data_IF_454606415883
#
_entry.id   IF_454606415883
#
_cell.length_a   1.000
_cell.length_b   1.000
_cell.length_c   1.000
_cell.angle_alpha   90.00
_cell.angle_beta   90.00
_cell.angle_gamma   90.00
#
_symmetry.space_group_name_H-M   'P 1'
#
loop_
_entity.id
_entity.type
_entity.pdbx_description
1 polymer ?
#
# COMPACT_ATOMS: atom_id res chain seq x y z
N UNK A 1 34.33 10.19 11.90
CA UNK A 1 33.28 9.33 13.01
C UNK A 1 33.95 7.92 12.95
N UNK A 2 33.82 7.09 14.43
CA UNK A 2 33.65 6.08 14.73
C UNK A 2 33.07 5.93 15.90
N UNK A 3 31.52 5.67 15.58
CA UNK A 3 30.27 5.02 16.63
C UNK A 3 31.03 3.64 16.86
N UNK A 4 31.40 3.34 18.20
CA UNK A 4 32.06 1.77 18.47
C UNK A 4 30.90 1.08 19.23
N UNK A 5 30.52 0.17 18.60
CA UNK A 5 29.20 -1.24 18.49
C UNK A 5 30.22 -2.08 19.42
N UNK A 6 29.90 -2.12 20.73
CA UNK A 6 30.67 -3.00 21.57
C UNK A 6 29.83 -4.62 22.24
N UNK A 7 30.17 -5.68 21.98
CA UNK A 7 29.15 -6.95 21.79
C UNK A 7 30.33 -8.05 22.40
N UNK A 8 30.71 -7.03 23.87
CA UNK A 8 30.80 -8.07 24.77
C UNK A 8 30.43 -9.31 25.03
N UNK A 9 31.14 -10.33 24.85
CA UNK A 9 30.13 -11.78 25.68
C UNK A 9 31.66 -11.90 27.03
N UNK A 10 31.11 -11.96 27.82
CA UNK A 10 31.55 -12.38 29.37
C UNK A 10 30.88 -13.59 30.27
N UNK A 11 31.98 -14.49 30.41
CA UNK A 11 32.36 -15.60 31.09
C UNK A 11 32.79 -15.04 32.53
N UNK A 12 32.19 -15.23 33.47
CA UNK A 12 33.00 -15.57 35.07
C UNK A 12 33.33 -14.68 35.47
N UNK A 13 33.28 -14.67 37.08
CA UNK A 13 34.26 -14.08 37.87
C UNK A 13 34.26 -14.84 39.01
N UNK A 14 34.38 -14.34 40.51
CA UNK A 14 34.45 -13.47 40.98
C UNK A 14 35.41 -13.05 42.47
N UNK A 15 35.46 -12.23 43.08
CA UNK A 15 36.02 -11.70 44.16
C UNK A 15 36.29 -10.02 44.33
N UNK A 16 36.19 -9.62 45.26
CA UNK A 16 35.84 -8.76 46.92
C UNK A 16 37.72 -8.95 47.04
N UNK A 17 38.32 -8.36 48.03
CA UNK A 17 37.12 -6.57 48.61
C UNK A 17 38.25 -5.44 49.04
N UNK A 18 37.86 -4.80 50.16
CA UNK A 18 36.93 -5.08 51.16
C UNK A 18 37.00 -3.47 52.05
N UNK A 19 36.51 -2.58 52.97
CA UNK A 19 36.40 -1.60 54.32
C UNK A 19 37.48 -0.23 53.69
N UNK A 20 36.46 0.70 54.32
CA UNK A 20 35.82 1.37 55.64
C UNK A 20 35.37 2.30 55.71
N UNK A 21 34.80 3.06 56.39
CA UNK A 21 34.15 4.48 56.79
C UNK A 21 35.36 5.35 57.38
N UNK A 22 34.71 6.48 57.91
CA UNK A 22 33.41 6.70 58.45
C UNK A 22 33.71 8.87 58.27
N UNK A 23 32.59 9.15 58.83
CA UNK A 23 32.17 10.74 59.32
C UNK A 23 32.99 12.11 58.85
N UNK A 24 33.18 12.86 58.09
CA UNK A 24 31.71 14.22 58.29
C UNK A 24 31.94 15.76 58.90
N UNK A 25 31.63 16.65 58.72
CA UNK A 25 31.19 17.92 58.91
C UNK A 25 32.53 18.87 58.36
N UNK A 26 32.45 20.20 58.08
CA UNK A 26 32.64 21.87 58.45
C UNK A 26 34.30 21.82 57.96
N UNK A 27 34.29 22.38 56.88
CA UNK A 27 34.97 23.74 56.37
C UNK A 27 34.31 24.44 54.91
N UNK A 28 33.11 24.41 55.48
CA UNK A 28 32.19 25.47 53.96
C UNK A 28 32.52 26.87 53.95
N UNK A 29 33.82 27.38 53.87
CA UNK A 29 33.90 28.91 52.90
C UNK A 29 35.50 29.07 52.54
N UNK A 30 35.58 28.04 51.76
CA UNK A 30 36.57 28.47 50.58
C UNK A 30 36.49 27.85 49.53
N UNK A 31 35.38 27.84 48.90
CA UNK A 31 34.74 27.08 47.70
C UNK A 31 34.38 28.31 46.47
N UNK A 32 34.55 29.45 46.66
CA UNK A 32 33.46 30.25 45.80
C UNK A 32 34.35 31.22 44.60
N UNK A 33 35.68 31.19 44.38
CA UNK A 33 36.65 32.05 43.30
C UNK A 33 37.08 30.87 42.55
N UNK A 34 37.06 29.69 42.17
CA UNK A 34 37.72 28.88 41.09
C UNK A 34 37.07 28.14 40.62
N UNK A 35 35.56 28.21 40.18
CA UNK A 35 34.87 27.00 39.66
C UNK A 35 34.14 28.20 38.19
N UNK A 36 34.48 28.75 37.59
CA UNK A 36 34.08 29.88 36.76
C UNK A 36 34.30 28.80 35.68
N UNK A 37 34.04 27.62 35.68
CA UNK A 37 34.63 26.50 34.32
C UNK A 37 34.93 25.21 34.51
N UNK A 38 34.53 24.14 33.82
CA UNK A 38 34.99 24.02 32.75
C UNK A 38 33.41 23.64 31.93
N UNK A 39 32.33 23.12 32.94
CA UNK A 39 31.03 22.63 32.83
C UNK A 39 30.11 22.90 31.44
N UNK A 40 30.14 24.83 31.89
CA UNK A 40 29.43 25.10 30.68
C UNK A 40 29.94 25.00 28.95
N UNK A 41 31.30 25.21 29.52
CA UNK A 41 32.22 24.44 27.77
C UNK A 41 31.74 23.37 27.25
N UNK A 42 32.11 22.14 27.93
CA UNK A 42 32.01 21.11 27.88
C UNK A 42 30.52 21.05 27.25
N UNK A 43 29.55 21.09 28.44
CA UNK A 43 28.10 21.14 27.58
C UNK A 43 27.69 22.01 26.14
N UNK A 44 28.11 22.63 26.09
CA UNK A 44 28.42 23.74 25.19
C UNK A 44 28.70 22.83 23.97
N UNK A 45 30.06 22.04 23.83
CA UNK A 45 31.05 20.80 23.21
C UNK A 45 29.80 19.94 22.31
N UNK A 46 29.34 19.32 23.40
CA UNK A 46 28.44 18.38 23.55
C UNK A 46 27.65 18.27 22.83
N UNK A 47 26.63 19.88 23.01
CA UNK A 47 25.30 20.35 22.46
C UNK A 47 25.88 20.98 20.76
N UNK A 48 26.60 21.09 20.69
CA UNK A 48 27.37 21.47 18.93
C UNK A 48 27.61 19.95 18.49
N UNK A 49 28.30 19.11 19.14
CA UNK A 49 28.61 17.40 18.83
C UNK A 49 27.42 17.42 18.24
N UNK A 50 26.43 17.14 18.91
CA UNK A 50 24.88 16.22 19.28
C UNK A 50 24.51 17.31 17.79
N UNK A 51 24.47 18.69 17.69
CA UNK A 51 23.90 18.98 16.04
C UNK A 51 24.70 18.62 14.81
N UNK A 52 25.58 18.75 15.12
CA UNK A 52 26.68 18.21 13.89
C UNK A 52 26.46 17.24 13.58
N UNK A 53 26.22 16.06 14.48
CA UNK A 53 25.44 14.41 14.18
C UNK A 53 24.53 14.08 13.66
N UNK A 54 23.19 15.51 14.13
CA UNK A 54 22.32 14.72 13.47
C UNK A 54 22.27 15.40 11.92
N UNK A 55 23.00 16.27 11.61
CA UNK A 55 23.05 16.79 10.50
C UNK A 55 23.46 15.74 9.35
N UNK A 56 24.16 14.74 9.95
CA UNK A 56 24.97 13.65 9.07
C UNK A 56 23.87 12.68 8.77
N UNK A 57 24.27 12.60 7.25
CA UNK A 57 23.04 11.64 6.42
C UNK A 57 23.53 10.32 6.22
N UNK A 58 24.77 10.31 7.47
CA UNK A 58 25.15 8.97 7.77
C UNK A 58 23.83 8.24 8.98
N UNK A 59 23.67 9.05 10.03
CA UNK A 59 22.38 8.79 10.77
C UNK A 59 21.16 8.28 9.91
N UNK A 60 20.46 8.85 8.69
CA UNK A 60 19.41 8.29 7.98
C UNK A 60 19.22 6.75 7.42
N UNK A 61 20.68 6.25 7.40
CA UNK A 61 21.14 4.37 6.71
C UNK A 61 20.37 4.14 7.62
N UNK A 62 19.38 2.63 6.97
CA UNK A 62 18.91 1.50 7.76
C UNK A 62 19.62 0.62 8.34
N UNK A 63 21.07 0.22 7.85
CA UNK A 63 21.53 -0.55 8.79
C UNK A 63 22.61 0.16 10.36
N UNK A 64 22.53 1.72 10.70
CA UNK A 64 22.73 2.02 11.26
C UNK A 64 21.83 1.58 13.25
N UNK A 65 20.47 1.52 12.20
CA UNK A 65 19.08 1.17 12.83
C UNK A 65 19.35 -0.01 13.53
N UNK A 66 20.20 -0.89 12.48
CA UNK A 66 20.35 -2.28 13.10
C UNK A 66 21.49 -2.67 14.10
N UNK A 67 22.86 -1.70 13.34
CA UNK A 67 23.41 -1.81 14.71
C UNK A 67 23.65 -1.01 15.85
N UNK A 68 22.92 -0.34 16.43
CA UNK A 68 22.57 0.13 17.68
C UNK A 68 21.33 -0.71 18.08
N UNK A 69 20.39 -1.21 17.29
CA UNK A 69 19.38 -2.27 17.89
C UNK A 69 19.91 -3.50 18.05
N UNK A 70 21.28 -3.80 17.54
CA UNK A 70 21.70 -5.09 18.09
C UNK A 70 22.78 -5.12 19.48
N UNK A 71 23.46 -4.03 19.52
CA UNK A 71 24.83 -3.48 20.41
C UNK A 71 23.68 -3.85 21.94
N UNK A 72 25.02 -4.35 22.63
CA UNK A 72 24.66 -4.46 24.15
C UNK A 72 25.12 -3.04 25.28
N UNK A 73 26.40 -2.75 24.07
CA UNK A 73 26.69 -1.60 24.86
C UNK A 73 27.37 -0.66 23.85
N UNK A 74 27.12 0.92 23.48
CA UNK A 74 27.64 1.79 22.62
C UNK A 74 27.84 3.38 23.45
N UNK A 75 28.84 3.62 22.81
CA UNK A 75 29.66 4.92 23.22
C UNK A 75 29.43 5.28 21.34
N UNK A 76 29.13 7.04 22.14
CA UNK A 76 29.13 7.49 20.76
C UNK A 76 30.79 8.92 20.82
N UNK A 77 31.32 8.72 19.55
CA UNK A 77 32.69 9.34 19.70
C UNK A 77 33.01 10.37 18.68
N UNK A 78 33.37 11.76 18.99
CA UNK A 78 33.52 12.12 17.66
C UNK A 78 34.69 13.75 18.10
N UNK A 79 36.05 13.53 17.36
CA UNK A 79 37.00 13.80 17.99
C UNK A 79 37.33 12.63 18.86
N UNK A 80 38.03 13.92 19.85
CA UNK A 80 38.48 13.71 21.16
C UNK A 80 37.03 13.47 21.88
N UNK A 81 35.82 13.66 21.46
CA UNK A 81 34.74 13.93 22.76
C UNK A 81 34.17 12.22 22.66
N UNK A 82 34.21 11.66 23.86
CA UNK A 82 33.72 10.40 23.91
C UNK A 82 32.43 10.18 25.32
N UNK A 83 31.67 10.18 24.52
CA UNK A 83 29.89 9.66 25.55
C UNK A 83 29.58 8.35 25.52
N UNK A 84 28.65 8.04 26.70
CA UNK A 84 27.68 7.30 27.02
C UNK A 84 26.55 7.66 26.26
N UNK A 85 25.96 6.55 25.21
CA UNK A 85 24.71 6.30 24.91
C UNK A 85 23.63 7.46 25.52
N UNK A 86 23.49 6.79 26.69
CA UNK A 86 22.09 7.41 27.83
C UNK A 86 22.73 8.93 28.18
N UNK A 87 23.68 9.38 28.69
CA UNK A 87 24.38 11.07 27.96
C UNK A 87 24.21 11.59 26.65
N UNK A 88 24.22 10.90 25.58
CA UNK A 88 23.98 11.42 24.10
C UNK A 88 22.27 11.68 24.05
N UNK A 89 21.78 10.93 24.58
CA UNK A 89 20.26 10.48 24.44
C UNK A 89 19.89 12.02 25.66
N UNK A 90 20.48 12.19 26.44
CA UNK A 90 19.38 13.27 27.31
C UNK A 90 20.08 14.83 26.87
N UNK A 91 21.65 14.93 25.73
CA UNK A 91 21.96 15.84 25.34
C UNK A 91 20.96 16.50 23.56
N UNK A 92 20.64 15.06 22.75
CA UNK A 92 19.54 15.20 21.74
C UNK A 92 18.08 15.38 22.28
N UNK A 93 17.64 14.84 23.43
CA UNK A 93 16.63 15.12 23.67
C UNK A 93 16.12 16.83 24.19
N UNK A 94 17.19 17.58 24.60
CA UNK A 94 17.20 18.83 25.15
C UNK A 94 17.17 19.75 23.83
N UNK A 95 17.80 19.40 23.08
CA UNK A 95 18.40 20.13 21.52
C UNK A 95 17.57 19.56 20.64
N UNK A 96 17.36 18.66 20.06
CA UNK A 96 16.65 18.55 18.73
C UNK A 96 15.14 17.86 19.02
N UNK A 97 14.30 18.66 18.15
CA UNK A 97 12.51 17.89 18.50
C UNK A 97 12.45 17.23 17.26
N UNK A 98 13.27 16.93 16.09
CA UNK A 98 12.65 16.35 14.65
C UNK A 98 14.36 15.64 13.96
N UNK A 99 14.09 14.53 13.25
CA UNK A 99 15.32 13.34 13.07
C UNK A 99 15.34 12.12 13.16
N UNK A 100 16.29 11.83 12.23
CA UNK A 100 16.06 10.38 12.01
C UNK A 100 16.25 9.43 13.07
N UNK A 101 17.69 10.07 13.63
CA UNK A 101 18.01 9.53 15.22
C UNK A 101 16.45 9.63 16.19
N UNK A 102 15.81 10.50 16.14
CA UNK A 102 14.53 10.11 16.93
C UNK A 102 13.94 9.27 17.00
N UNK A 103 13.77 9.02 16.01
CA UNK A 103 12.94 7.69 15.59
C UNK A 103 13.56 6.19 15.93
N UNK A 104 14.33 6.16 15.91
CA UNK A 104 15.68 5.01 16.19
C UNK A 104 15.76 4.56 17.60
N UNK A 105 15.04 5.30 18.68
CA UNK A 105 14.62 5.39 20.21
C UNK A 105 13.57 4.24 20.30
N UNK A 106 12.60 4.18 19.64
CA UNK A 106 11.59 3.06 19.99
C UNK A 106 12.35 1.77 19.82
N UNK A 107 13.21 0.93 21.17
CA UNK A 107 13.23 -0.24 21.61
C UNK A 107 12.22 -1.11 21.73
N UNK A 108 12.29 -2.05 20.81
CA UNK A 108 11.15 -3.81 20.87
C UNK A 108 9.75 -3.04 20.61
N UNK A 109 9.29 -2.93 19.40
CA UNK A 109 7.92 -2.84 18.60
C UNK A 109 7.98 -3.86 17.88
N UNK A 110 6.71 -3.89 17.04
CA UNK A 110 5.89 -4.83 16.52
C UNK A 110 6.38 -4.40 15.19
N UNK A 111 6.74 -5.20 14.70
CA UNK A 111 7.62 -5.14 12.96
C UNK A 111 6.46 -4.17 11.74
N UNK A 112 5.72 -4.24 12.31
CA UNK A 112 4.67 -3.21 11.49
C UNK A 112 5.13 -1.70 11.51
N UNK A 113 5.50 -1.43 12.95
CA UNK A 113 5.79 -0.18 13.47
C UNK A 113 7.03 -0.27 13.09
N UNK A 114 7.96 -0.61 13.38
CA UNK A 114 9.48 -0.37 12.79
C UNK A 114 9.11 -0.17 11.12
N UNK A 115 8.54 -0.45 10.51
CA UNK A 115 8.14 -0.24 8.75
C UNK A 115 7.74 1.08 8.97
N UNK A 116 6.96 1.49 10.04
CA UNK A 116 6.38 3.03 9.82
C UNK A 116 7.35 3.97 10.00
N UNK A 117 7.97 3.98 11.40
CA UNK A 117 9.58 4.58 12.07
C UNK A 117 10.67 4.85 11.14
N UNK A 118 10.95 4.06 10.39
CA UNK A 118 11.68 3.82 9.68
C UNK A 118 11.53 3.91 8.16
N UNK A 119 10.97 4.03 7.87
CA UNK A 119 10.46 4.36 5.88
C UNK A 119 11.17 5.30 5.10
N UNK A 120 11.84 6.72 6.02
CA UNK A 120 12.62 7.74 4.80
C UNK A 120 13.84 6.98 4.87
N UNK A 121 14.50 5.65 6.10
CA UNK A 121 15.51 5.52 6.58
C UNK A 121 16.19 4.60 5.12
N UNK A 122 17.79 5.00 4.58
CA UNK A 122 18.27 4.90 3.46
C UNK A 122 19.08 3.20 3.53
N UNK A 123 18.53 2.53 2.10
CA UNK A 123 19.61 1.58 2.02
C UNK A 123 19.57 1.47 1.13
N UNK A 124 20.94 0.77 0.18
CA UNK A 124 21.12 -0.03 -0.52
C UNK A 124 20.45 -1.06 -1.48
N UNK A 125 20.30 -2.14 -1.31
CA UNK A 125 19.25 -2.81 -1.26
C UNK A 125 17.82 -2.75 -1.13
N UNK A 126 16.61 -2.41 -1.93
CA UNK A 126 16.21 -2.56 -1.38
C UNK A 126 14.35 -3.37 -0.40
N UNK A 127 15.38 -4.59 -0.74
CA UNK A 127 14.87 -5.82 -0.09
C UNK A 127 15.50 -5.66 2.03
N UNK A 128 16.27 -4.67 1.43
CA UNK A 128 16.98 -4.37 3.64
C UNK A 128 15.56 -3.72 4.27
N UNK A 129 15.11 -3.08 3.66
CA UNK A 129 13.38 -2.16 4.11
C UNK A 129 12.82 -3.07 4.95
N UNK A 130 12.66 -4.39 4.69
CA UNK A 130 11.92 -5.34 5.24
C UNK A 130 12.74 -6.08 6.44
N UNK A 131 13.87 -6.58 5.25
CA UNK A 131 14.72 -8.11 6.12
C UNK A 131 15.65 -7.21 6.83
N UNK A 132 16.33 -6.12 6.75
CA UNK A 132 16.92 -5.58 7.72
C UNK A 132 16.08 -5.30 8.95
N UNK A 133 15.02 -4.95 9.02
CA UNK A 133 14.06 -4.39 10.74
C UNK A 133 13.61 -5.94 10.73
N UNK A 134 13.37 -6.87 9.79
CA UNK A 134 13.03 -8.21 10.53
C UNK A 134 13.49 -8.72 11.37
N UNK A 135 15.29 -8.39 11.21
CA UNK A 135 16.04 -8.90 12.37
C UNK A 135 16.18 -8.09 13.44
N UNK A 136 15.50 -7.41 13.71
CA UNK A 136 15.11 -6.16 14.93
C UNK A 136 13.81 -6.08 15.85
N UNK A 137 12.71 -6.84 15.33
CA UNK A 137 11.29 -7.09 15.64
C UNK A 137 11.15 -8.13 16.50
N UNK A 138 10.16 -8.10 17.42
CA UNK A 138 9.62 -9.63 18.14
C UNK A 138 9.22 -10.68 17.90
N UNK A 139 7.78 -10.23 16.69
CA UNK A 139 6.78 -10.92 16.20
C UNK A 139 7.20 -11.45 14.77
N UNK A 140 8.71 -10.93 14.19
CA UNK A 140 9.10 -11.76 12.96
C UNK A 140 9.64 -13.09 13.52
N UNK A 141 9.17 -13.94 14.40
CA UNK A 141 9.58 -15.14 14.50
C UNK A 141 8.83 -16.27 13.08
N UNK A 142 9.98 -17.13 12.19
CA UNK A 142 8.89 -17.60 11.02
C UNK A 142 9.19 -17.01 10.01
N UNK A 143 9.14 -15.93 9.72
CA UNK A 143 9.55 -14.68 8.62
C UNK A 143 11.14 -15.36 8.07
N UNK A 144 10.50 -15.62 6.64
CA UNK A 144 11.92 -16.15 6.18
C UNK A 144 12.55 -14.95 5.55
N UNK A 145 13.97 -14.97 5.02
CA UNK A 145 14.38 -14.05 4.47
C UNK A 145 15.30 -14.45 2.99
N UNK A 146 15.16 -14.37 2.08
CA UNK A 146 15.75 -15.13 1.15
C UNK A 146 15.93 -13.78 -0.15
N UNK A 147 16.87 -13.26 -0.55
CA UNK A 147 17.63 -12.22 -1.39
C UNK A 147 17.47 -12.83 -2.89
N UNK A 148 17.36 -13.73 -2.97
CA UNK A 148 16.95 -14.38 -4.92
C UNK A 148 15.19 -14.11 -4.75
N UNK A 149 14.52 -13.94 -3.95
CA UNK A 149 13.16 -13.67 -4.91
C UNK A 149 12.99 -12.05 -5.19
N UNK A 150 12.16 -12.14 -6.07
CA UNK A 150 11.78 -10.53 -6.69
C UNK A 150 11.43 -9.70 -5.70
N UNK A 151 11.21 -8.40 -5.73
CA UNK A 151 10.26 -7.26 -5.06
C UNK A 151 9.18 -7.43 -4.59
N UNK A 152 8.45 -8.05 -5.70
CA UNK A 152 7.06 -8.19 -5.50
C UNK A 152 6.46 -9.85 -4.76
N UNK A 153 7.43 -10.89 -4.95
CA UNK A 153 7.14 -11.57 -3.67
C UNK A 153 7.33 -11.05 -2.53
N UNK A 154 8.54 -10.45 -2.36
CA UNK A 154 9.10 -10.13 -1.22
C UNK A 154 8.11 -9.32 -0.36
N UNK A 155 7.56 -8.35 -1.11
CA UNK A 155 6.47 -7.73 -0.72
C UNK A 155 5.07 -8.35 -0.51
N UNK A 156 4.67 -9.65 -1.58
CA UNK A 156 3.72 -10.88 -0.88
C UNK A 156 3.58 -11.56 0.06
N UNK A 157 5.31 -12.36 0.07
CA UNK A 157 5.69 -12.61 1.91
C UNK A 157 5.56 -11.91 2.83
N UNK A 158 5.58 -10.88 2.55
CA UNK A 158 5.24 -9.77 4.10
C UNK A 158 4.02 -9.29 4.29
N UNK A 159 3.07 -8.93 3.23
CA UNK A 159 1.69 -8.91 3.32
C UNK A 159 1.22 -9.88 4.51
N UNK A 160 1.21 -11.39 3.48
CA UNK A 160 0.77 -12.46 4.09
C UNK A 160 1.24 -12.82 5.11
N UNK A 161 2.36 -12.74 5.98
CA UNK A 161 3.38 -12.45 7.10
C UNK A 161 2.32 -11.85 8.52
N UNK A 162 1.94 -10.31 7.99
CA UNK A 162 1.28 -9.30 8.65
C UNK A 162 0.09 -9.87 8.89
N UNK A 163 -0.66 -10.79 7.84
CA UNK A 163 -2.11 -11.54 7.69
C UNK A 163 -2.38 -12.72 8.61
N UNK A 164 -0.96 -13.16 8.87
CA UNK A 164 -1.18 -14.64 9.91
C UNK A 164 -0.81 -13.83 11.28
N UNK A 165 -0.48 -12.84 11.58
CA UNK A 165 -0.47 -12.27 12.56
C UNK A 165 -2.25 -11.50 13.33
N UNK A 166 -2.97 -11.33 12.72
CA UNK A 166 -4.30 -11.20 12.83
C UNK A 166 -4.79 -9.47 12.72
N UNK A 167 -3.01 -9.09 12.42
CA UNK A 167 -2.85 -7.14 12.17
C UNK A 167 -3.27 -6.99 11.06
N UNK A 168 -3.78 -7.56 10.26
CA UNK A 168 -4.55 -6.60 8.78
C UNK A 168 -5.85 -6.35 9.38
N UNK A 169 -6.96 -5.28 9.53
CA UNK A 169 -7.87 -5.45 9.80
C UNK A 169 -8.33 -4.76 8.21
N UNK A 170 -9.72 -5.15 7.54
CA UNK A 170 -9.86 -4.24 5.91
C UNK A 170 -9.31 -3.16 5.90
N UNK A 171 -9.21 -2.01 6.83
CA UNK A 171 -9.53 -0.71 6.45
C UNK A 171 -7.13 -0.27 6.72
N UNK A 172 -7.24 -1.41 7.23
CA UNK A 172 -5.46 -1.25 7.28
C UNK A 172 -4.90 -2.09 6.25
N UNK A 173 -5.09 -2.71 5.67
CA UNK A 173 -4.70 -4.07 4.96
C UNK A 173 -3.99 -3.34 3.78
N UNK A 174 -5.11 -1.87 2.92
CA UNK A 174 -4.62 -1.09 1.82
C UNK A 174 -3.68 -0.50 2.34
N UNK A 175 -3.57 0.26 3.35
CA UNK A 175 -2.64 1.61 3.90
C UNK A 175 -1.06 0.31 4.21
N UNK A 176 -1.51 -0.71 4.62
CA UNK A 176 0.11 -1.01 5.38
C UNK A 176 0.92 -1.56 3.84
N UNK A 177 -0.39 -2.52 2.89
CA UNK A 177 0.06 -2.94 1.41
C UNK A 177 1.14 -1.45 0.84
N UNK A 178 0.47 -0.27 1.03
CA UNK A 178 0.98 1.07 0.14
C UNK A 178 2.39 1.54 0.85
N UNK A 179 2.60 1.23 1.70
CA UNK A 179 3.65 1.23 2.92
C UNK A 179 4.51 0.26 2.76
N UNK A 180 4.42 -0.96 2.75
CA UNK A 180 5.17 -1.96 1.97
C UNK A 180 5.64 -1.88 0.62
N UNK A 181 4.53 -1.53 -0.21
CA UNK A 181 4.79 -1.16 -1.57
C UNK A 181 5.76 -0.13 -1.86
N UNK A 182 5.90 0.89 -1.42
CA UNK A 182 6.99 2.17 -1.51
C UNK A 182 8.09 1.47 -1.12
N UNK A 183 8.38 1.01 0.20
CA UNK A 183 9.63 0.94 0.69
C UNK A 183 10.31 0.19 0.03
N UNK A 184 10.08 -1.69 -0.59
CA UNK A 184 10.42 -2.40 -1.45
C UNK A 184 10.85 -1.46 -2.83
N UNK A 185 9.86 -1.07 -3.58
CA UNK A 185 9.33 -0.52 -5.09
C UNK A 185 9.27 1.45 -4.95
N UNK A 186 10.14 1.87 -5.11
CA UNK A 186 10.39 3.12 -5.52
C UNK A 186 9.20 3.58 -6.55
N UNK A 187 8.55 4.66 -6.65
CA UNK A 187 7.48 4.50 -7.86
C UNK A 187 8.02 5.27 -8.92
N UNK A 188 9.09 4.74 -9.28
CA UNK A 188 9.64 4.73 -10.76
C UNK A 188 10.34 3.60 -11.35
N UNK A 189 9.83 2.35 -10.40
CA UNK A 189 10.02 1.09 -11.43
C UNK A 189 9.16 1.27 -12.34
N UNK A 190 9.26 0.28 -14.12
CA UNK A 190 8.71 0.18 -14.54
C UNK A 190 6.94 -0.33 -15.11
N UNK A 191 6.66 -0.20 -16.09
CA UNK A 191 5.38 -1.46 -16.32
C UNK A 191 4.99 -2.34 -15.18
N UNK A 192 3.47 -2.86 -14.99
CA UNK A 192 3.64 -3.91 -14.29
C UNK A 192 3.85 -5.11 -14.72
N UNK A 193 5.20 -5.18 -15.88
CA UNK A 193 5.59 -6.53 -16.06
C UNK A 193 5.86 -7.03 -14.85
N UNK A 194 7.06 -6.61 -14.26
CA UNK A 194 7.42 -6.85 -13.14
C UNK A 194 6.37 -8.07 -11.87
N UNK A 195 5.27 -7.76 -11.92
CA UNK A 195 4.01 -8.92 -11.57
C UNK A 195 4.03 -9.88 -12.34
N UNK A 196 4.11 -10.15 -13.59
CA UNK A 196 4.09 -11.23 -14.34
C UNK A 196 4.35 -12.51 -13.48
N UNK A 197 5.39 -12.45 -13.26
CA UNK A 197 6.02 -13.72 -12.37
C UNK A 197 5.55 -13.84 -11.00
N UNK A 198 4.31 -13.70 -10.66
CA UNK A 198 3.30 -14.45 -9.94
C UNK A 198 2.44 -14.94 -10.76
N UNK A 199 3.25 -16.38 -11.51
CA UNK A 199 2.61 -17.03 -12.52
C UNK A 199 1.29 -17.13 -12.90
N UNK A 200 0.55 -16.06 -13.60
CA UNK A 200 -0.64 -16.45 -14.16
C UNK A 200 -0.43 -18.05 -15.26
N UNK A 201 0.49 -19.07 -14.62
CA UNK A 201 -0.20 -20.25 -15.33
C UNK A 201 -2.02 -20.76 -15.86
N UNK A 202 -1.70 -21.00 -17.05
CA UNK A 202 -3.42 -21.77 -17.40
C UNK A 202 -4.12 -22.71 -16.35
N UNK A 203 -3.96 -22.77 -15.41
CA UNK A 203 -4.36 -23.84 -14.46
C UNK A 203 -4.18 -23.50 -12.71
N UNK A 204 -4.45 -22.14 -12.81
CA UNK A 204 -4.41 -21.95 -11.18
C UNK A 204 -5.52 -22.74 -10.19
N UNK A 205 -4.87 -23.69 -9.35
CA UNK A 205 -6.25 -24.55 -8.84
C UNK A 205 -6.87 -23.39 -7.60
N UNK A 206 -8.35 -22.64 -8.02
CA UNK A 206 -8.67 -22.25 -7.22
C UNK A 206 -9.05 -22.14 -5.54
N UNK A 207 -8.75 -21.37 -4.94
CA UNK A 207 -8.72 -21.81 -3.40
C UNK A 207 -10.14 -20.96 -3.19
N UNK A 208 -11.20 -22.19 -3.31
CA UNK A 208 -12.33 -22.14 -2.58
C UNK A 208 -11.86 -22.41 -1.21
N UNK A 209 -12.88 -21.05 -0.04
CA UNK A 209 -12.11 -21.58 0.90
C UNK A 209 -13.80 -21.87 1.51
N UNK A 210 -13.20 -23.07 1.77
CA UNK A 210 -14.12 -24.15 2.87
C UNK A 210 -13.86 -24.22 4.34
N UNK A 211 -14.97 -23.82 5.00
CA UNK A 211 -15.37 -23.62 6.78
C UNK A 211 -14.56 -22.22 6.90
N UNK A 212 -15.38 -21.72 7.95
CA UNK A 212 -15.16 -19.88 8.25
C UNK A 212 -14.58 -19.90 9.08
N UNK A 213 -14.02 -20.69 10.33
CA UNK A 213 -13.15 -21.28 11.27
C UNK A 213 -11.73 -20.62 11.40
N UNK A 214 -10.74 -20.93 10.20
CA UNK A 214 -9.41 -20.86 9.67
C UNK A 214 -9.33 -19.67 8.97
N UNK A 215 -9.28 -18.58 8.93
CA UNK A 215 -8.76 -17.91 7.87
C UNK A 215 -7.09 -17.93 7.07
N UNK A 216 -6.87 -18.48 5.97
CA UNK A 216 -5.78 -18.73 5.25
C UNK A 216 -4.89 -17.40 5.53
N UNK A 217 -3.61 -17.13 5.79
CA UNK A 217 -3.04 -16.38 5.50
C UNK A 217 -2.71 -15.08 4.48
N UNK A 218 -3.13 -16.44 3.21
CA UNK A 218 -3.39 -16.05 1.79
C UNK A 218 -4.00 -15.23 1.66
N UNK A 219 -5.32 -14.91 2.22
CA UNK A 219 -6.83 -14.21 1.95
C UNK A 219 -6.78 -12.79 2.80
N UNK A 220 -6.97 -12.48 2.11
CA UNK A 220 -6.73 -11.02 2.73
C UNK A 220 -8.69 -10.65 2.28
N UNK A 221 -9.07 -10.39 3.54
CA UNK A 221 -10.41 -9.67 4.15
C UNK A 221 -10.05 -7.80 3.31
N UNK A 222 -11.04 -7.33 2.77
CA UNK A 222 -11.40 -6.30 2.60
C UNK A 222 -12.66 -6.16 2.69
N UNK A 223 -13.35 -4.58 2.60
CA UNK A 223 -14.47 -3.64 2.75
C UNK A 223 -14.74 -2.89 1.52
N UNK A 224 -15.26 -4.07 0.54
CA UNK A 224 -15.67 -2.88 -0.57
C UNK A 224 -17.27 -2.23 -0.41
N UNK A 225 -17.15 -1.19 -1.32
CA UNK A 225 -18.66 -0.29 -1.73
C UNK A 225 -19.09 -0.52 -2.98
N UNK A 226 -20.26 -1.11 -3.13
CA UNK A 226 -21.08 -1.52 -4.49
C UNK A 226 -21.44 -0.41 -4.79
N UNK A 227 -20.55 -0.46 -5.90
CA UNK A 227 -21.55 1.06 -6.71
C UNK A 227 -22.35 0.42 -7.38
N UNK A 228 -22.59 -0.52 -8.14
CA UNK A 228 -23.69 -0.89 -9.26
C UNK A 228 -23.44 -1.59 -9.80
N UNK A 229 -24.05 -2.37 -10.85
CA UNK A 229 -24.09 -3.48 -11.42
C UNK A 229 -23.68 -3.35 -13.06
N UNK A 230 -22.81 -3.88 -13.41
CA UNK A 230 -22.80 -3.13 -15.15
C UNK A 230 -24.00 -3.87 -16.50
N UNK A 231 -24.17 -3.05 -16.76
CA UNK A 231 -25.37 -3.32 -17.44
C UNK A 231 -24.97 -3.21 -19.08
N UNK A 232 -24.36 -2.60 -19.39
CA UNK A 232 -23.40 -2.30 -20.92
C UNK A 232 -22.05 -2.14 -20.89
N UNK A 233 -21.41 -3.16 -21.62
CA UNK A 233 -19.90 -2.95 -21.87
C UNK A 233 -19.75 -2.49 -23.39
N UNK A 234 -19.04 -1.62 -23.18
CA UNK A 234 -18.77 -0.64 -24.58
C UNK A 234 -17.61 -1.02 -25.60
N UNK A 235 -17.26 0.00 -26.98
CA UNK A 235 -15.88 -0.11 -27.28
C UNK A 235 -14.65 -0.26 -26.40
N UNK A 236 -13.61 -0.47 -26.91
CA UNK A 236 -12.01 -0.06 -26.31
C UNK A 236 -12.09 1.40 -26.50
N UNK A 237 -11.45 1.93 -25.28
CA UNK A 237 -10.95 3.09 -25.71
C UNK A 237 -10.02 3.57 -27.31
N UNK A 238 -9.60 2.63 -27.99
CA UNK A 238 -8.65 3.00 -29.11
C UNK A 238 -9.55 2.92 -30.28
N UNK A 239 -10.49 2.50 -30.31
CA UNK A 239 -11.68 2.24 -31.24
C UNK A 239 -12.83 3.51 -30.99
N UNK A 240 -13.15 3.48 -29.95
CA UNK A 240 -14.18 4.97 -30.11
C UNK A 240 -13.40 5.78 -30.80
N UNK A 241 -12.36 6.51 -30.23
CA UNK A 241 -11.87 7.97 -30.92
C UNK A 241 -11.99 7.75 -32.16
N UNK A 242 -11.25 6.82 -33.21
CA UNK A 242 -11.20 6.86 -34.65
C UNK A 242 -12.87 6.30 -35.41
N UNK A 243 -13.52 5.77 -34.73
CA UNK A 243 -14.96 5.52 -35.32
C UNK A 243 -16.18 6.03 -35.08
N UNK A 244 -16.85 6.79 -35.24
CA UNK A 244 -18.26 7.93 -34.87
C UNK A 244 -19.40 6.52 -35.16
N UNK A 245 -19.29 5.76 -35.93
CA UNK A 245 -20.29 4.49 -35.27
C UNK A 245 -20.51 3.86 -34.21
N UNK A 246 -18.85 3.76 -33.60
CA UNK A 246 -18.76 2.99 -32.43
C UNK A 246 -18.47 4.41 -31.20
N UNK A 247 -19.30 5.39 -31.20
CA UNK A 247 -19.61 6.48 -30.22
C UNK A 247 -20.83 6.98 -30.85
N UNK A 248 -21.32 6.81 -31.70
CA UNK A 248 -23.59 6.76 -32.20
C UNK A 248 -24.00 5.32 -31.26
N UNK A 249 -23.43 4.74 -31.20
CA UNK A 249 -23.73 3.62 -30.52
C UNK A 249 -23.68 3.51 -28.96
N UNK A 250 -22.50 3.89 -28.73
CA UNK A 250 -21.57 4.50 -27.06
C UNK A 250 -23.40 5.28 -26.54
N UNK A 251 -23.03 6.02 -27.41
CA UNK A 251 -24.47 7.22 -26.72
C UNK A 251 -25.99 6.89 -26.81
N UNK A 252 -26.20 6.09 -27.52
CA UNK A 252 -27.24 4.77 -27.72
C UNK A 252 -27.51 4.14 -26.35
N UNK A 253 -26.41 3.46 -26.05
CA UNK A 253 -26.38 2.69 -24.83
C UNK A 253 -26.37 3.46 -23.71
N UNK A 254 -25.94 4.63 -23.52
CA UNK A 254 -26.07 5.73 -22.86
C UNK A 254 -27.44 6.39 -22.32
N UNK A 255 -28.27 6.54 -23.36
CA UNK A 255 -29.63 6.80 -23.58
C UNK A 255 -30.85 5.27 -23.29
N UNK A 256 -29.76 4.31 -23.27
CA UNK A 256 -30.78 3.79 -23.21
C UNK A 256 -31.24 3.56 -21.82
N UNK A 257 -30.10 3.04 -20.86
CA UNK A 257 -29.36 3.49 -19.78
C UNK A 257 -30.16 4.40 -18.36
N UNK A 258 -29.66 5.08 -19.09
CA UNK A 258 -29.45 6.33 -18.20
C UNK A 258 -30.95 7.84 -18.67
N UNK A 259 -32.44 7.32 -18.78
CA UNK A 259 -33.51 8.20 -19.66
C UNK A 259 -33.69 9.49 -18.98
N UNK A 260 -33.98 9.09 -17.17
CA UNK A 260 -34.02 10.66 -16.22
C UNK A 260 -32.59 11.05 -15.82
N UNK A 261 -31.42 10.11 -16.15
CA UNK A 261 -30.23 11.45 -15.93
C UNK A 261 -29.02 11.57 -16.68
N UNK A 262 -29.67 11.90 -17.84
CA UNK A 262 -29.19 11.94 -19.63
C UNK A 262 -28.07 12.99 -19.72
N UNK A 263 -28.45 14.01 -19.22
CA UNK A 263 -27.17 15.76 -19.03
C UNK A 263 -26.00 15.48 -18.23
N UNK A 264 -26.41 14.23 -17.54
CA UNK A 264 -25.33 14.15 -16.05
C UNK A 264 -24.62 12.62 -16.79
N UNK A 265 -24.98 11.78 -17.44
CA UNK A 265 -24.65 10.61 -18.09
C UNK A 265 -23.50 11.23 -19.28
N UNK A 266 -24.03 11.82 -20.34
CA UNK A 266 -23.14 12.49 -21.36
C UNK A 266 -21.73 13.47 -20.44
N UNK A 267 -22.33 14.46 -19.91
CA UNK A 267 -21.32 15.18 -18.94
C UNK A 267 -20.07 13.68 -18.85
N UNK A 268 -20.66 12.94 -17.95
CA UNK A 268 -19.68 11.97 -17.42
C UNK A 268 -19.04 11.07 -18.84
N UNK A 269 -19.76 10.89 -19.73
CA UNK A 269 -18.87 10.41 -21.21
C UNK A 269 -18.43 11.06 -21.83
N UNK A 270 -18.40 12.61 -21.99
CA UNK A 270 -16.98 13.95 -22.39
C UNK A 270 -16.35 14.14 -21.80
N UNK A 271 -16.24 13.60 -19.85
CA UNK A 271 -15.18 13.70 -19.34
C UNK A 271 -14.23 12.37 -19.54
N UNK A 272 -15.07 11.72 -20.26
CA UNK A 272 -14.04 9.94 -20.25
C UNK A 272 -13.10 10.04 -21.57
N UNK A 273 -14.32 10.68 -22.95
CA UNK A 273 -13.37 10.85 -24.16
C UNK A 273 -12.50 11.91 -24.48
N UNK A 274 -12.72 12.83 -23.51
CA UNK A 274 -11.48 13.81 -23.23
C UNK A 274 -10.44 12.85 -22.76
N UNK A 275 -10.55 12.47 -21.86
CA UNK A 275 -9.21 11.66 -21.04
C UNK A 275 -8.36 10.97 -22.03
N UNK A 276 -9.09 10.31 -22.77
CA UNK A 276 -8.79 8.90 -23.83
C UNK A 276 -7.99 9.65 -25.18
N UNK A 277 -8.36 11.02 -25.44
CA UNK A 277 -8.01 11.63 -26.69
C UNK A 277 -6.82 12.65 -25.68
N UNK A 278 -6.35 12.71 -24.43
CA UNK A 278 -5.16 13.31 -24.03
C UNK A 278 -4.55 12.36 -23.96
N UNK A 279 -4.42 10.98 -23.19
CA UNK A 279 -3.98 9.71 -22.75
C UNK A 279 -2.74 9.02 -23.71
N UNK A 280 -1.94 8.52 -23.27
CA UNK A 280 -0.73 7.83 -24.30
C UNK A 280 -1.80 5.89 -24.07
N UNK A 281 -1.37 5.08 -24.88
CA UNK A 281 -1.66 4.04 -25.24
C UNK A 281 -1.59 3.37 -23.95
N UNK A 282 0.17 3.20 -23.58
CA UNK A 282 0.54 2.79 -22.56
C UNK A 282 -0.05 3.45 -20.96
N UNK A 283 -0.77 4.30 -20.90
CA UNK A 283 -1.64 4.80 -19.53
C UNK A 283 -2.67 3.82 -19.70
N UNK A 284 -3.42 3.70 -21.11
CA UNK A 284 -4.59 3.03 -20.44
C UNK A 284 -4.26 1.66 -20.82
N UNK A 285 -2.96 0.91 -20.90
CA UNK A 285 -2.84 -0.27 -20.64
C UNK A 285 -2.64 -0.65 -19.23
N UNK A 286 -1.89 0.46 -18.57
CA UNK A 286 -2.05 0.54 -17.54
C UNK A 286 -3.29 0.90 -16.68
N UNK A 287 -4.33 0.81 -17.23
CA UNK A 287 -5.58 1.08 -16.11
C UNK A 287 -6.48 -0.02 -16.24
N UNK A 288 -6.29 -0.81 -16.94
CA UNK A 288 -7.01 -2.42 -17.36
C UNK A 288 -6.32 -3.88 -17.26
N UNK A 289 -5.68 -4.26 -15.81
CA UNK A 289 -5.01 -5.33 -15.40
C UNK A 289 -6.57 -6.68 -15.82
N UNK A 290 -6.35 -7.14 -16.25
CA UNK A 290 -6.92 -8.63 -16.45
C UNK A 290 -6.11 -9.63 -15.10
N UNK A 291 -6.77 -9.29 -14.16
CA UNK A 291 -6.15 -10.07 -12.99
C UNK A 291 -7.19 -10.67 -12.62
N UNK A 292 -7.05 -11.70 -12.53
CA UNK A 292 -8.38 -12.88 -12.09
C UNK A 292 -7.73 -13.87 -10.28
N UNK A 293 -8.49 -13.22 -9.30
CA UNK A 293 -8.06 -13.54 -8.18
C UNK A 293 -8.51 -15.30 -8.14
N UNK A 294 -6.91 -15.44 -7.40
CA UNK A 294 -7.37 -17.31 -6.79
C UNK A 294 -7.82 -17.46 -6.24
N UNK A 295 -8.11 -16.55 -5.40
CA UNK A 295 -9.34 -16.95 -3.87
C UNK A 295 -10.67 -17.03 -4.86
N UNK A 296 -11.75 -17.65 -4.32
CA UNK A 296 -12.98 -17.37 -4.19
C UNK A 296 -13.72 -17.61 -2.78
N UNK A 297 -14.97 -16.93 -2.78
CA UNK A 297 -15.92 -17.11 -1.32
C UNK A 297 -16.66 -17.66 -1.21
N UNK A 298 -17.48 -17.97 -0.56
CA UNK A 298 -19.59 -18.10 -0.41
C UNK A 298 -19.24 -16.60 0.69
N UNK A 299 -20.71 -15.94 -0.16
CA UNK A 299 -21.09 -15.13 1.29
C UNK A 299 -23.03 -15.66 1.25
N UNK A 300 -23.33 -15.61 2.29
CA UNK A 300 -24.72 -16.11 2.57
C UNK A 300 -25.55 -14.74 2.17
N UNK A 301 -26.35 -14.77 1.17
CA UNK A 301 -27.24 -14.14 1.17
C UNK A 301 -28.60 -13.87 2.07
N UNK A 302 -28.37 -12.99 3.25
CA UNK A 302 -29.68 -12.79 3.95
C UNK A 302 -31.13 -12.24 3.44
N UNK A 303 -31.54 -12.50 4.23
CA UNK A 303 -33.10 -12.40 3.00
C UNK A 303 -33.71 -10.73 3.53
N UNK A 304 -32.90 -9.92 3.56
CA UNK A 304 -32.90 -8.22 4.23
C UNK A 304 -32.04 -7.77 3.14
N UNK A 305 -32.00 -6.43 3.08
CA UNK A 305 -31.97 -4.89 2.17
C UNK A 305 -30.65 -5.05 1.99
N UNK A 306 -29.61 -6.26 1.67
CA UNK A 306 -28.27 -5.84 0.93
C UNK A 306 -28.38 -5.79 0.03
N UNK A 307 -27.05 -5.18 -0.74
CA UNK A 307 -26.77 -5.12 -2.15
C UNK A 307 -26.74 -6.43 -2.79
N UNK A 308 -26.59 -7.72 -2.01
CA UNK A 308 -26.19 -8.53 -2.84
C UNK A 308 -27.96 -9.37 -3.25
N UNK A 309 -28.58 -9.27 -2.25
CA UNK A 309 -30.08 -9.31 -2.53
C UNK A 309 -30.76 -8.40 -3.89
N UNK A 310 -30.62 -7.30 -3.60
CA UNK A 310 -31.39 -6.06 -4.62
C UNK A 310 -30.08 -6.66 -5.78
N UNK A 311 -29.42 -6.87 -6.08
CA UNK A 311 -28.25 -7.45 -7.49
C UNK A 311 -28.71 -8.35 -7.59
N UNK A 312 -29.43 -9.56 -7.16
CA UNK A 312 -29.22 -10.94 -7.69
C UNK A 312 -30.56 -10.92 -8.88
N UNK A 313 -31.76 -10.41 -8.67
CA UNK A 313 -32.04 -10.37 -9.87
C UNK A 313 -32.08 -9.84 -11.04
N UNK A 314 -31.48 -9.03 -11.23
CA UNK A 314 -30.42 -7.93 -12.64
C UNK A 314 -29.70 -8.74 -12.61
N UNK A 315 -28.46 -9.37 -12.21
CA UNK A 315 -27.67 -10.10 -12.53
C UNK A 315 -28.13 -11.61 -13.16
N UNK A 316 -29.03 -12.12 -12.53
CA UNK A 316 -30.02 -13.22 -13.20
C UNK A 316 -30.61 -12.79 -14.73
N UNK A 317 -30.76 -11.77 -15.16
CA UNK A 317 -31.14 -11.06 -16.15
C UNK A 317 -30.40 -10.83 -17.01
N UNK A 318 -29.28 -10.22 -17.01
CA UNK A 318 -28.31 -9.83 -17.34
C UNK A 318 -27.07 -10.99 -17.83
N UNK A 319 -27.01 -11.60 -17.26
CA UNK A 319 -26.15 -13.52 -16.69
C UNK A 319 -27.35 -14.38 -16.55
N UNK A 320 -28.19 -14.47 -18.13
CA UNK A 320 -28.90 -15.88 -17.76
C UNK A 320 -28.31 -17.20 -17.83
N UNK A 321 -28.32 -18.09 -17.07
CA UNK A 321 -27.57 -19.36 -16.98
C UNK A 321 -26.66 -19.74 -18.26
N UNK A 322 -25.64 -19.36 -18.14
CA UNK A 322 -24.40 -20.07 -19.25
C UNK A 322 -23.73 -20.65 -18.33
N UNK A 323 -23.63 -22.13 -19.33
CA UNK A 323 -22.33 -23.11 -18.86
C UNK A 323 -20.89 -22.27 -19.20
N UNK A 324 -19.89 -22.34 -18.32
CA UNK A 324 -18.54 -22.20 -18.39
C UNK A 324 -18.02 -23.04 -19.57
N UNK A 325 -17.86 -22.65 -21.52
CA UNK A 325 -17.03 -23.50 -22.18
C UNK A 325 -15.71 -22.70 -22.31
N UNK A 326 -15.12 -23.58 -21.87
CA UNK A 326 -13.56 -23.20 -21.96
C UNK A 326 -12.96 -22.60 -22.94
N UNK A 327 -13.99 -21.36 -24.11
CA UNK A 327 -13.21 -21.56 -25.72
C UNK A 327 -13.78 -20.33 -26.00
N UNK A 328 -13.01 -18.82 -24.79
CA UNK A 328 -13.19 -17.64 -25.90
C UNK A 328 -11.74 -16.81 -25.44
N UNK A 329 -10.51 -17.29 -25.50
CA UNK A 329 -10.02 -17.02 -25.48
C UNK A 329 -9.12 -16.25 -26.74
N UNK A 330 -10.15 -15.39 -27.32
CA UNK A 330 -9.54 -14.78 -28.47
C UNK A 330 -7.90 -13.72 -28.79
N UNK A 331 -6.71 -13.96 -28.97
CA UNK A 331 -5.40 -13.86 -28.62
C UNK A 331 -5.36 -12.26 -29.07
N UNK A 332 -6.12 -12.07 -29.83
CA UNK A 332 -6.39 -10.54 -30.28
C UNK A 332 -7.38 -9.38 -29.47
N UNK A 333 -8.05 -10.05 -28.73
CA UNK A 333 -8.94 -9.05 -27.97
C UNK A 333 -8.34 -7.55 -27.09
N UNK A 334 -9.07 -6.74 -27.14
CA UNK A 334 -8.44 -5.60 -26.40
C UNK A 334 -8.14 -5.73 -24.90
N UNK A 335 -7.03 -4.68 -24.52
CA UNK A 335 -6.84 -4.97 -22.93
C UNK A 335 -8.14 -4.56 -22.29
N UNK A 336 -8.57 -3.57 -22.31
CA UNK A 336 -9.98 -2.75 -22.02
C UNK A 336 -11.18 -2.59 -22.88
N UNK A 337 -11.98 -2.13 -22.14
CA UNK A 337 -13.41 -2.01 -22.77
C UNK A 337 -14.00 -1.04 -21.94
N UNK A 338 -14.66 0.46 -23.00
CA UNK A 338 -15.92 1.23 -21.60
C UNK A 338 -16.54 0.32 -20.87
N UNK A 339 -17.49 1.00 -19.86
CA UNK A 339 -18.56 0.36 -18.94
C UNK A 339 -19.62 0.90 -18.66
N UNK A 340 -20.95 1.01 -18.71
CA UNK A 340 -22.19 1.62 -17.90
C UNK A 340 -22.39 0.63 -16.90
N UNK A 341 -22.24 1.20 -15.33
CA UNK A 341 -23.04 0.71 -14.57
C UNK A 341 -24.44 1.25 -13.70
N UNK A 342 -25.25 0.58 -13.41
CA UNK A 342 -26.35 0.83 -13.20
C UNK A 342 -26.27 0.76 -11.32
N UNK A 343 -26.72 1.17 -10.24
CA UNK A 343 -26.90 1.32 -9.05
C UNK A 343 -28.33 0.99 -8.84
N UNK A 344 -29.06 -0.56 -8.40
CA UNK A 344 -30.36 -0.75 -8.00
C UNK A 344 -30.61 -0.76 -6.47
N UNK A 345 -29.69 -0.11 -5.72
CA UNK A 345 -30.20 0.31 -4.19
C UNK A 345 -30.69 1.59 -4.43
N UNK A 346 -30.22 2.51 -4.85
CA UNK A 346 -30.61 3.93 -5.24
C UNK A 346 -31.55 3.88 -6.16
N UNK A 347 -31.64 5.26 -6.40
CA UNK A 347 -32.75 6.08 -7.34
C UNK A 347 -32.19 6.57 -8.10
N UNK A 348 -30.79 6.81 -7.98
CA UNK A 348 -29.68 7.48 -8.85
C UNK A 348 -28.71 6.64 -8.86
N UNK A 349 -28.07 6.72 -10.13
CA UNK A 349 -26.52 6.10 -9.65
C UNK A 349 -25.06 6.90 -9.74
N UNK A 350 -24.56 7.24 -9.00
CA UNK A 350 -23.71 8.10 -8.56
C UNK A 350 -22.33 8.43 -9.89
N UNK A 351 -21.75 7.02 -9.93
CA UNK A 351 -20.54 6.85 -10.92
C UNK A 351 -21.37 5.88 -12.50
N UNK A 352 -21.59 6.34 -13.40
CA UNK A 352 -21.70 5.33 -14.32
C UNK A 352 -21.35 4.92 -15.56
N UNK A 353 -20.02 5.07 -15.43
CA UNK A 353 -19.04 4.92 -16.64
C UNK A 353 -17.64 5.31 -16.30
N UNK A 354 -17.07 4.55 -16.78
CA UNK A 354 -15.16 4.58 -17.08
C UNK A 354 -15.11 3.18 -17.75
N UNK A 355 -13.49 3.35 -17.19
CA UNK A 355 -12.71 2.06 -18.20
C UNK A 355 -12.39 0.68 -17.35
N UNK A 356 -12.95 -0.63 -18.08
CA UNK A 356 -12.56 -1.60 -16.92
C UNK A 356 -12.00 -2.71 -18.21
N UNK A 357 -11.00 -3.67 -17.53
CA UNK A 357 -10.91 -4.91 -18.18
C UNK A 357 -11.85 -5.46 -19.15
N UNK A 358 -11.38 -5.90 -20.20
CA UNK A 358 -11.54 -6.78 -21.64
C UNK A 358 -12.77 -8.27 -20.68
N UNK A 359 -12.50 -8.44 -19.66
CA UNK A 359 -12.80 -9.66 -18.86
C UNK A 359 -14.31 -9.71 -18.23
N UNK A 360 -14.87 -7.79 -17.91
CA UNK A 360 -15.77 -7.13 -17.84
C UNK A 360 -16.98 -7.71 -18.61
N UNK A 361 -17.88 -7.94 -18.27
CA UNK A 361 -19.48 -8.31 -18.56
C UNK A 361 -20.93 -7.94 -17.60
N UNK A 362 -21.77 -7.74 -19.10
CA UNK A 362 -23.11 -6.84 -18.12
C UNK A 362 -23.60 -8.35 -17.08
N UNK A 363 -23.67 -7.27 -16.18
CA UNK A 363 -24.11 -8.57 -14.58
C UNK A 363 -22.94 -8.53 -13.89
N UNK A 364 -21.85 -8.18 -13.90
CA UNK A 364 -20.62 -8.14 -12.87
C UNK A 364 -21.05 -7.33 -12.06
N UNK A 365 -20.44 -7.07 -10.58
CA UNK A 365 -20.87 -6.15 -9.89
C UNK A 365 -19.38 -5.25 -9.73
N UNK A 366 -19.53 -3.87 -9.61
CA UNK A 366 -18.35 -2.88 -9.41
C UNK A 366 -18.33 -2.57 -8.01
N UNK A 367 -17.41 -3.10 -7.42
CA UNK A 367 -17.33 -2.89 -6.08
C UNK A 367 -15.24 -1.47 -5.88
N UNK A 368 -15.94 -0.37 -5.45
CA UNK A 368 -14.86 0.22 -5.24
C UNK A 368 -14.13 0.09 -3.58
N UNK A 369 -13.08 0.15 -3.52
CA UNK A 369 -12.58 0.43 -2.27
C UNK A 369 -12.07 1.41 -1.51
N UNK A 370 -12.07 1.81 -0.28
CA UNK A 370 -11.94 3.07 -0.05
C UNK A 370 -10.08 3.54 0.13
N UNK A 371 -9.74 4.53 -0.29
CA UNK A 371 -8.50 4.89 -0.55
C UNK A 371 -7.61 4.29 -1.99
N UNK A 372 -7.96 3.65 -2.84
CA UNK A 372 -7.67 3.91 -4.18
C UNK A 372 -8.67 3.90 -5.20
N UNK A 373 -8.08 4.50 -6.34
CA UNK A 373 -9.01 4.90 -7.51
C UNK A 373 -9.27 3.65 -8.32
N UNK A 374 -8.91 2.05 -7.98
CA UNK A 374 -9.03 0.91 -9.07
C UNK A 374 -10.49 0.29 -7.91
N UNK A 375 -11.62 0.38 -8.19
CA UNK A 375 -12.83 -1.00 -8.26
C UNK A 375 -12.08 -2.14 -9.01
N UNK A 376 -12.86 -3.15 -8.12
CA UNK A 376 -13.03 -4.35 -8.42
C UNK A 376 -13.99 -4.90 -8.76
N UNK A 377 -13.95 -6.26 -10.05
CA UNK A 377 -15.63 -6.51 -11.11
C UNK A 377 -15.19 -7.85 -10.27
N UNK A 378 -16.15 -8.10 -9.78
CA UNK A 378 -16.98 -9.25 -9.18
C UNK A 378 -18.33 -9.69 -9.96
N UNK A 379 -17.90 -11.39 -9.88
CA UNK A 379 -18.48 -12.33 -10.75
C UNK A 379 -19.19 -13.01 -9.36
N UNK A 380 -20.09 -13.62 -9.98
CA UNK A 380 -20.83 -14.87 -9.11
C UNK A 380 -20.31 -16.00 -9.94
N UNK A 381 -20.04 -16.96 -9.42
CA UNK A 381 -19.51 -18.32 -9.98
C UNK A 381 -20.38 -19.69 -10.19
N UNK A 382 -21.20 -19.14 -8.36
CA UNK A 382 -21.82 -20.22 -8.83
C UNK A 382 -23.17 -19.79 -7.18
N UNK A 383 -23.11 -20.94 -6.52
CA UNK A 383 -24.48 -21.12 -5.49
C UNK A 383 -23.80 -22.53 -4.84
N UNK A 384 -24.16 -22.11 -3.16
CA UNK A 384 -23.82 -23.25 -2.39
C UNK A 384 -24.95 -23.35 -1.31
N UNK A 385 -25.93 -23.98 -1.13
CA UNK A 385 -27.34 -23.99 -1.55
C UNK A 385 -27.91 -22.22 -0.93
N UNK A 386 -27.89 -22.16 0.16
CA UNK A 386 -28.41 -20.51 -0.50
C UNK A 386 -27.11 -19.15 -0.16
N UNK A 387 -26.31 -19.98 -0.05
CA UNK A 387 -24.81 -19.03 -0.41
C UNK A 387 -24.04 -18.78 -1.44
N UNK A 388 -23.63 -17.65 -2.06
CA UNK A 388 -22.86 -17.46 -3.60
C UNK A 388 -21.74 -17.21 -3.41
N UNK A 389 -21.47 -17.92 -4.61
CA UNK A 389 -19.72 -17.94 -4.86
C UNK A 389 -19.48 -17.24 -5.81
N UNK A 390 -18.65 -16.03 -4.90
CA UNK A 390 -18.12 -14.90 -5.82
C UNK A 390 -16.62 -14.89 -5.96
N UNK A 391 -16.21 -14.14 -6.98
CA UNK A 391 -14.52 -14.24 -6.65
C UNK A 391 -14.64 -13.07 -8.08
N UNK A 392 -12.64 -12.33 -7.90
CA UNK A 392 -12.96 -11.23 -8.64
C UNK A 392 -12.51 -11.77 -10.19
N UNK A 393 -12.90 -11.17 -11.37
CA UNK A 393 -12.64 -11.18 -12.50
C UNK A 393 -11.26 -9.70 -13.32
N UNK A 394 -11.20 -8.82 -12.31
CA UNK A 394 -10.32 -7.74 -12.71
C UNK A 394 -10.76 -6.24 -11.97
N UNK A 395 -10.31 -5.50 -13.05
CA UNK A 395 -9.94 -4.26 -12.09
C UNK A 395 -10.84 -3.21 -13.01
N UNK A 396 -11.88 -2.05 -12.63
CA UNK A 396 -12.50 -0.76 -13.51
C UNK A 396 -12.16 0.55 -12.60
N UNK A 397 -12.28 1.72 -13.36
CA UNK A 397 -11.74 2.46 -13.38
C UNK A 397 -12.34 3.70 -13.54
N UNK A 398 -13.48 4.07 -12.57
CA UNK A 398 -14.37 5.78 -12.82
C UNK A 398 -14.20 6.77 -13.49
N UNK A 399 -15.17 7.50 -14.26
CA UNK A 399 -14.42 8.88 -14.96
C UNK A 399 -14.07 9.29 -14.13
N UNK A 400 -14.70 9.80 -12.81
CA UNK A 400 -14.28 10.57 -11.42
C UNK A 400 -12.80 10.46 -11.37
N UNK A 401 -12.36 9.26 -11.33
CA UNK A 401 -11.28 8.59 -10.65
C UNK A 401 -9.97 8.63 -11.82
N UNK A 402 -10.00 9.14 -13.05
CA UNK A 402 -8.99 9.50 -14.09
C UNK A 402 -8.02 10.97 -13.60
N UNK A 403 -8.35 11.89 -13.30
CA UNK A 403 -7.64 12.55 -12.24
C UNK A 403 -7.20 12.43 -11.16
N UNK A 404 -5.59 12.85 -10.93
CA UNK A 404 -5.18 11.92 -9.88
C UNK A 404 -4.60 12.52 -8.89
N UNK A 405 -4.38 13.89 -8.62
CA UNK A 405 -4.07 14.59 -7.82
C UNK A 405 -4.72 15.30 -6.47
N UNK A 406 -6.52 14.62 -6.59
CA UNK A 406 -7.45 15.46 -6.28
C UNK A 406 -7.47 14.31 -5.06
N UNK A 407 -6.77 13.94 -3.88
CA UNK A 407 -6.94 13.07 -2.68
C UNK A 407 -7.97 12.79 -1.65
N UNK A 408 -8.84 14.06 -2.18
CA UNK A 408 -9.61 14.50 -1.36
C UNK A 408 -11.04 14.46 -1.68
N UNK A 409 -11.43 14.04 -2.87
CA UNK A 409 -12.55 13.23 -3.31
C UNK A 409 -13.18 12.18 -2.87
N UNK A 410 -11.97 10.86 -2.21
CA UNK A 410 -12.40 10.10 -1.51
C UNK A 410 -12.92 10.24 -0.16
N UNK A 411 -12.86 11.12 0.53
CA UNK A 411 -13.52 11.22 1.59
C UNK A 411 -14.97 11.59 1.43
N UNK A 412 -15.27 12.49 0.82
CA UNK A 412 -16.59 12.52 -0.04
C UNK A 412 -17.49 11.43 -0.99
N UNK A 413 -16.74 11.03 -1.36
CA UNK A 413 -16.71 9.40 -2.11
C UNK A 413 -17.52 8.42 -0.68
N UNK A 414 -16.48 8.40 0.18
CA UNK A 414 -16.93 7.77 1.46
C UNK A 414 -18.29 7.96 1.94
N UNK A 415 -18.53 9.39 2.12
CA UNK A 415 -20.00 9.86 2.68
C UNK A 415 -20.86 9.22 2.10
N UNK A 416 -20.59 9.21 0.86
CA UNK A 416 -21.88 8.87 -0.45
C UNK A 416 -22.36 7.49 -0.41
N UNK A 417 -21.73 6.46 -0.39
CA UNK A 417 -21.49 5.07 -0.17
C UNK A 417 -21.68 4.04 1.03
N UNK A 418 -22.11 4.90 2.13
CA UNK A 418 -21.55 4.43 3.71
C UNK A 418 -22.42 3.11 4.28
N UNK A 419 -23.31 2.44 3.18
CA UNK A 419 -24.26 1.55 3.60
C UNK A 419 -24.56 0.16 2.75
N UNK A 420 -23.78 0.82 1.68
CA UNK A 420 -23.52 -0.53 0.78
C UNK A 420 -22.59 -1.09 0.79
N UNK A 421 -21.79 -1.87 1.58
CA UNK A 421 -20.69 -2.19 1.87
C UNK A 421 -20.91 -3.71 1.38
N UNK A 422 -19.87 -4.16 0.99
CA UNK A 422 -20.05 -6.05 0.58
C UNK A 422 -17.95 -6.39 1.44
N UNK A 423 -18.11 -7.18 2.23
CA UNK A 423 -16.73 -7.88 2.46
C UNK A 423 -16.64 -8.74 1.32
N UNK A 424 -15.28 -8.60 1.59
CA UNK A 424 -14.62 -9.26 0.12
C UNK A 424 -13.35 -9.93 0.57
N UNK A 425 -12.86 -11.06 -0.55
CA UNK A 425 -12.13 -12.16 0.11
C UNK A 425 -11.10 -12.40 -1.34
N UNK A 426 -9.87 -11.47 -0.75
CA UNK A 426 -9.11 -11.53 -2.03
C UNK A 426 -7.47 -11.82 -2.21
N UNK A 427 -6.68 -12.53 -3.00
CA UNK A 427 -5.19 -12.64 -2.84
C UNK A 427 -4.27 -11.40 -2.71
N UNK A 428 -3.13 -11.58 -2.48
CA UNK A 428 -2.00 -10.61 -2.45
C UNK A 428 -1.87 -9.66 -4.02
N UNK A 429 -1.62 -10.80 -5.12
CA UNK A 429 -1.50 -9.95 -6.64
C UNK A 429 -3.20 -9.42 -6.56
N UNK A 430 -4.02 -9.43 -6.15
CA UNK A 430 -5.57 -8.63 -6.11
C UNK A 430 -5.32 -7.45 -5.26
N UNK A 431 -4.25 -7.34 -3.92
CA UNK A 431 -4.52 -6.46 -3.64
C UNK A 431 -3.09 -5.48 -3.83
N UNK A 432 -2.07 -6.28 -4.65
CA UNK A 432 -0.96 -5.33 -5.35
C UNK A 432 -1.32 -4.88 -6.88
N UNK A 433 -2.60 -4.98 -7.50
CA UNK A 433 -2.89 -4.75 -8.51
C UNK A 433 -3.96 -3.40 -8.07
N UNK A 434 -4.17 -3.38 -7.26
CA UNK A 434 -5.17 -2.21 -6.41
C UNK A 434 -4.30 -1.31 -6.26
N UNK A 435 -3.21 -1.53 -5.52
CA UNK A 435 -2.10 -0.35 -4.81
C UNK A 435 -1.26 0.09 -6.43
N UNK A 436 -1.81 -0.23 -7.29
CA UNK A 436 -0.98 0.27 -8.82
C UNK A 436 -1.78 1.66 -9.43
N UNK A 437 -0.87 3.11 -8.63
CA UNK A 437 -0.57 4.18 -9.37
C UNK A 437 -0.32 4.08 -10.71
N UNK A 438 -1.64 5.35 -11.08
CA UNK A 438 -1.86 5.30 -12.74
C UNK A 438 -0.89 6.50 -12.87
N UNK A 439 -0.25 6.24 -14.05
CA UNK A 439 1.26 7.49 -14.36
C UNK A 439 0.92 8.61 -14.61
N UNK A 440 0.97 9.72 -14.17
CA UNK A 440 -0.23 11.25 -14.87
C UNK A 440 1.46 11.34 -15.85
N UNK A 441 0.88 12.58 -16.66
CA UNK A 441 1.53 12.98 -17.74
C UNK A 441 2.39 13.91 -17.16
N UNK A 442 1.76 15.40 -16.36
CA UNK A 442 2.60 16.25 -14.99
C UNK A 442 3.85 15.48 -14.35
N UNK A 443 3.44 14.49 -13.68
CA UNK A 443 4.44 13.69 -12.98
C UNK A 443 5.52 13.34 -13.45
N UNK A 444 5.49 12.09 -14.68
CA UNK A 444 6.35 12.32 -15.80
C UNK A 444 7.28 13.23 -16.04
N UNK A 445 6.83 14.14 -16.52
CA UNK A 445 7.59 15.38 -17.31
C UNK A 445 8.20 15.91 -15.88
N UNK A 446 7.66 16.29 -14.71
CA UNK A 446 8.62 16.56 -13.95
C UNK A 446 9.72 15.88 -13.43
N UNK A 447 9.31 14.71 -13.48
CA UNK A 447 10.74 13.83 -13.54
C UNK A 447 12.02 13.72 -13.99
N UNK A 448 11.47 13.66 -15.62
CA UNK A 448 12.43 13.70 -16.64
C UNK A 448 13.16 15.20 -16.44
N UNK A 449 12.69 16.48 -15.52
CA UNK A 449 13.25 17.62 -15.59
C UNK A 449 14.25 17.41 -14.30
N UNK A 450 13.53 16.26 -13.29
CA UNK A 450 14.84 16.38 -11.93
C UNK A 450 15.98 15.54 -12.35
N UNK A 451 16.01 14.98 -13.46
CA UNK A 451 16.79 13.71 -14.11
C UNK A 451 18.34 14.32 -14.59
N UNK A 452 18.44 15.88 -14.67
CA UNK A 452 19.18 16.26 -15.59
C UNK A 452 20.19 17.15 -14.61
N UNK A 453 21.36 16.22 -14.17
CA UNK A 453 22.51 17.02 -13.46
C UNK A 453 23.45 18.38 -14.22
N UNK A 454 22.85 19.33 -14.52
CA UNK A 454 23.60 20.72 -14.78
C UNK A 454 24.78 20.92 -14.08
N UNK A 455 25.75 19.87 -14.99
CA UNK A 455 27.00 20.30 -14.88
C UNK A 455 28.04 21.56 -15.21
N UNK A 456 28.09 22.61 -13.96
CA UNK A 456 27.89 23.56 -14.35
C UNK A 456 29.88 23.48 -14.23
N UNK A 457 30.13 23.65 -15.41
CA UNK A 457 31.79 23.61 -15.97
C UNK A 457 31.99 25.35 -15.89
N UNK A 458 33.17 25.79 -14.65
CA UNK A 458 33.11 26.83 -14.19
C UNK A 458 34.58 27.04 -13.51
#
# INVERSE_FOLDING_TARGET
>A
MIVSFSKKIHSEGPQASDITSETTVRSEEMLESLVAGPKDNAENEEREMVKVLCADGYWSRLWIVQEIGRARQIEVRFGEIAMSWKAFMVTLHENINEGPLREIFRYLFFFRKLLCDHREALCTEPRDKIYGLVGLAADTTGFHMDYNRTLVEVWADTMKFLNCDGCLSSDHGIHFGELVKSLLIRANSGPLEQALPLNCSQSIPTLCMEDTKNKSPRVFGLRGYVVGCIVAVGPCPTEIVPNMQKADQWDSEILQNFPEGLGEAHRESDELINYLLESKNSELESISFSHISSVSWEKSCNYYRTPEFVYQCNIKQLQPEYSVTSQDISTTAPSSSLFLVKNYYRRETPWKMGIATSQARPGDLVCWISGVSRALLLRKIGSSGNAKVWQVFGTALFTQHLDLDDKTRYAADLTSFDKETMDLEVDAATVYVLLSQIISKQRAESIVNRNIPTERIS
#
